data_IF_890606078670
#
_entry.id   IF_890606078670
#
_cell.length_a   1.000
_cell.length_b   1.000
_cell.length_c   1.000
_cell.angle_alpha   90.00
_cell.angle_beta   90.00
_cell.angle_gamma   90.00
#
_symmetry.space_group_name_H-M   'P 1'
#
loop_
_entity.id
_entity.type
_entity.pdbx_description
1 polymer ?
#
# COMPACT_ATOMS: atom_id res chain seq x y z
N UNK A 1 -14.18 35.89 12.94
CA UNK A 1 -14.47 35.00 12.88
C UNK A 1 -13.74 33.50 13.23
N UNK A 2 -14.01 32.37 13.46
CA UNK A 2 -13.22 31.27 13.90
C UNK A 2 -12.92 30.72 11.89
N UNK A 3 -11.09 30.41 11.86
CA UNK A 3 -10.88 29.61 10.77
C UNK A 3 -11.76 28.60 10.09
N UNK A 4 -12.47 27.72 11.31
CA UNK A 4 -13.57 26.75 10.82
C UNK A 4 -14.72 27.98 10.58
N UNK A 5 -15.23 28.99 10.14
CA UNK A 5 -16.25 29.33 9.83
C UNK A 5 -16.33 30.61 8.71
N UNK A 6 -14.69 31.01 8.57
CA UNK A 6 -14.55 31.44 7.73
C UNK A 6 -14.31 30.14 6.26
N UNK A 7 -13.55 29.32 6.74
CA UNK A 7 -13.74 27.83 5.58
C UNK A 7 -15.15 27.49 4.96
N UNK A 8 -15.92 27.37 6.16
CA UNK A 8 -17.57 27.02 5.49
C UNK A 8 -18.17 28.48 5.19
N UNK A 9 -17.94 29.49 5.05
CA UNK A 9 -18.79 30.56 4.19
C UNK A 9 -17.69 30.86 2.89
N UNK A 10 -17.10 30.75 3.21
CA UNK A 10 -15.77 30.84 1.82
C UNK A 10 -15.01 30.51 1.65
N UNK A 11 -15.07 29.05 1.00
CA UNK A 11 -14.39 27.34 0.79
C UNK A 11 -13.57 27.75 -0.13
N UNK A 12 -12.46 27.83 -0.18
CA UNK A 12 -11.02 27.86 -1.28
C UNK A 12 -11.26 26.39 -2.20
N UNK A 13 -10.86 26.78 -3.47
CA UNK A 13 -10.90 25.90 -4.73
C UNK A 13 -12.45 24.88 -4.36
N UNK A 14 -12.93 25.22 -4.22
CA UNK A 14 -14.44 24.73 -4.08
C UNK A 14 -15.37 24.96 -5.66
N UNK A 15 -15.36 23.88 -6.41
CA UNK A 15 -15.91 23.60 -7.69
C UNK A 15 -14.73 23.87 -8.96
N UNK A 16 -13.33 23.80 -8.26
CA UNK A 16 -12.75 24.00 -9.26
C UNK A 16 -11.87 22.61 -9.27
N UNK A 17 -11.55 22.08 -10.83
CA UNK A 17 -10.94 21.01 -11.43
C UNK A 17 -12.37 20.03 -10.91
N UNK A 18 -13.38 20.28 -11.32
CA UNK A 18 -14.30 19.49 -11.36
C UNK A 18 -14.05 18.55 -12.58
N UNK A 19 -13.37 18.48 -13.32
CA UNK A 19 -12.67 17.25 -14.42
C UNK A 19 -10.89 17.36 -14.75
N UNK A 20 -10.69 17.27 -13.71
CA UNK A 20 -9.17 17.20 -13.30
C UNK A 20 -8.89 15.74 -13.49
N UNK A 21 -7.66 15.25 -14.60
CA UNK A 21 -7.27 13.44 -14.23
C UNK A 21 -7.08 13.13 -12.85
N UNK A 22 -6.33 14.02 -12.37
CA UNK A 22 -6.19 13.20 -10.79
C UNK A 22 -6.95 13.47 -9.75
N UNK A 23 -8.01 13.18 -9.49
CA UNK A 23 -8.66 13.17 -8.39
C UNK A 23 -8.95 11.83 -7.39
N UNK A 24 -8.86 12.14 -6.22
CA UNK A 24 -9.72 11.33 -5.30
C UNK A 24 -11.08 11.35 -4.18
N UNK A 25 -11.66 10.54 -4.24
CA UNK A 25 -12.65 10.57 -3.20
C UNK A 25 -12.12 9.70 -1.74
N UNK A 26 -13.28 10.31 -0.96
CA UNK A 26 -13.41 9.69 0.61
C UNK A 26 -14.59 9.65 0.97
N UNK A 27 -15.30 8.85 1.55
CA UNK A 27 -16.70 8.95 2.52
C UNK A 27 -17.00 7.74 2.61
N UNK A 28 -18.04 7.65 3.48
CA UNK A 28 -18.57 6.20 3.80
C UNK A 28 -20.65 6.61 3.98
N UNK A 29 -20.53 5.47 4.22
CA UNK A 29 -22.67 5.18 4.25
C UNK A 29 -22.63 5.49 6.19
N UNK A 30 -21.28 5.64 7.07
CA UNK A 30 -21.79 5.76 8.35
C UNK A 30 -22.17 7.42 8.83
N UNK A 31 -21.48 8.58 8.21
CA UNK A 31 -22.21 9.42 8.27
C UNK A 31 -22.69 10.72 7.13
N UNK A 32 -22.53 9.79 5.80
CA UNK A 32 -22.93 10.10 4.63
C UNK A 32 -22.44 11.34 4.19
N UNK A 33 -21.29 11.94 4.88
CA UNK A 33 -19.96 12.57 4.40
C UNK A 33 -19.44 12.56 3.09
N UNK A 34 -19.10 13.16 2.50
CA UNK A 34 -18.39 12.61 0.87
C UNK A 34 -17.54 13.73 0.51
N UNK A 35 -16.02 13.62 0.31
CA UNK A 35 -15.08 14.49 0.24
C UNK A 35 -14.48 14.16 -0.74
N UNK A 36 -14.07 14.68 -2.19
CA UNK A 36 -13.46 14.67 -3.13
C UNK A 36 -12.48 15.56 -3.36
N UNK A 37 -11.08 15.37 -3.84
CA UNK A 37 -10.27 16.56 -4.09
C UNK A 37 -9.60 16.04 -5.64
N UNK A 38 -9.18 17.44 -6.15
CA UNK A 38 -8.29 16.90 -7.35
C UNK A 38 -7.63 17.73 -7.62
N UNK A 39 -5.87 17.41 -8.25
CA UNK A 39 -5.26 18.20 -8.72
C UNK A 39 -4.24 18.34 -9.89
N UNK A 40 -3.83 19.24 -10.69
CA UNK A 40 -3.11 19.41 -11.03
C UNK A 40 -1.67 19.47 -10.62
N UNK A 41 -0.64 18.82 -11.16
CA UNK A 41 0.54 18.64 -10.59
C UNK A 41 1.70 19.19 -12.08
N UNK A 42 2.36 20.17 -11.92
CA UNK A 42 3.12 20.54 -12.87
C UNK A 42 4.69 20.95 -12.34
N UNK A 43 6.12 20.09 -13.01
CA UNK A 43 7.07 20.70 -12.56
C UNK A 43 7.40 20.32 -11.29
N UNK A 44 6.64 19.03 -10.51
CA UNK A 44 7.01 18.08 -9.41
C UNK A 44 6.00 19.46 -8.29
N UNK A 45 5.28 20.42 -8.61
CA UNK A 45 4.37 20.84 -7.31
C UNK A 45 2.98 21.31 -7.82
N UNK A 46 2.11 21.05 -6.88
CA UNK A 46 0.83 21.16 -7.02
C UNK A 46 0.20 22.94 -7.63
N UNK A 47 0.55 22.68 -8.47
CA UNK A 47 -0.22 24.09 -9.54
C UNK A 47 -1.24 24.71 -8.83
N UNK A 48 -2.37 23.92 -9.65
CA UNK A 48 -3.77 23.97 -8.73
C UNK A 48 -4.30 22.66 -8.11
N UNK A 49 -5.16 23.34 -7.10
CA UNK A 49 -5.94 22.60 -6.48
C UNK A 49 -7.20 22.57 -6.10
N UNK A 50 -8.34 21.91 -6.03
CA UNK A 50 -9.90 21.73 -5.74
C UNK A 50 -10.73 20.63 -4.98
N UNK A 51 -11.36 21.09 -4.47
CA UNK A 51 -12.67 19.97 -4.22
C UNK A 51 -13.52 20.48 -4.19
N UNK A 52 -14.72 19.02 -3.95
CA UNK A 52 -16.36 18.99 -3.73
C UNK A 52 -16.66 18.35 -2.52
N UNK A 53 -17.79 18.40 -1.84
CA UNK A 53 -17.90 18.13 -0.78
C UNK A 53 -19.43 18.08 -0.81
N UNK A 54 -19.94 16.74 -0.14
CA UNK A 54 -21.57 16.81 0.76
C UNK A 54 -21.43 16.14 1.62
N UNK A 55 -22.66 16.73 2.50
CA UNK A 55 -22.79 15.93 3.95
C UNK A 55 -22.39 17.46 4.80
N UNK A 56 -21.85 17.37 6.34
CA UNK A 56 -21.72 18.49 6.78
C UNK A 56 -20.79 19.64 6.52
N UNK A 57 -21.01 20.36 6.97
CA UNK A 57 -20.33 21.59 7.22
C UNK A 57 -18.82 21.48 7.50
N UNK A 58 -18.27 20.65 8.16
CA UNK A 58 -17.46 20.48 8.52
C UNK A 58 -16.45 19.33 7.22
N UNK A 59 -17.34 18.80 6.64
CA UNK A 59 -15.97 18.22 5.04
C UNK A 59 -16.21 19.31 4.40
N UNK A 60 -16.53 20.18 4.35
CA UNK A 60 -16.97 21.49 3.46
C UNK A 60 -15.87 22.24 3.81
N UNK A 61 -15.11 22.36 5.25
CA UNK A 61 -14.62 23.43 6.07
C UNK A 61 -12.71 22.37 5.68
N UNK A 62 -13.05 20.92 6.00
CA UNK A 62 -12.10 20.10 5.04
C UNK A 62 -11.54 20.05 4.26
N UNK A 63 -12.38 20.09 3.05
CA UNK A 63 -11.97 20.26 1.82
C UNK A 63 -10.90 21.42 1.47
N UNK A 64 -12.03 22.56 1.98
CA UNK A 64 -11.43 23.81 1.77
C UNK A 64 -10.13 24.39 2.20
N UNK A 65 -9.47 23.63 3.74
CA UNK A 65 -8.64 24.08 4.56
C UNK A 65 -7.27 22.60 3.50
N UNK A 66 -7.52 21.62 2.78
CA UNK A 66 -6.68 20.43 2.30
C UNK A 66 -6.07 21.36 1.00
N UNK A 67 -6.84 21.85 0.12
CA UNK A 67 -6.33 22.76 -1.01
C UNK A 67 -5.78 23.85 -0.94
N UNK A 68 -5.94 24.55 0.28
CA UNK A 68 -5.43 25.46 0.62
C UNK A 68 -3.59 24.93 1.39
N UNK A 69 -3.59 24.40 1.83
CA UNK A 69 -2.44 23.69 2.31
C UNK A 69 -1.61 23.03 1.12
N UNK A 70 -1.84 23.06 0.06
CA UNK A 70 -1.26 21.91 -1.19
C UNK A 70 -1.12 22.61 -2.49
N UNK A 71 -1.88 23.79 -2.66
CA UNK A 71 -1.72 24.95 -3.79
C UNK A 71 -0.75 25.15 -3.29
N UNK A 72 0.19 25.22 -5.30
CA UNK A 72 1.34 26.04 -5.08
C UNK A 72 2.71 25.21 -4.04
N UNK A 73 2.37 23.99 -3.65
CA UNK A 73 3.34 23.16 -2.40
C UNK A 73 4.44 22.11 -3.28
N UNK A 74 5.35 22.13 -3.18
CA UNK A 74 5.90 21.23 -3.96
C UNK A 74 5.25 19.44 -3.91
N UNK A 75 5.13 18.71 -4.81
CA UNK A 75 4.38 17.37 -4.45
C UNK A 75 4.97 16.72 -3.14
N UNK A 76 5.93 17.16 -2.91
CA UNK A 76 6.40 15.83 -1.61
C UNK A 76 6.03 16.17 -0.73
N UNK A 77 6.37 18.06 -0.33
CA UNK A 77 5.41 18.56 0.71
C UNK A 77 3.83 18.32 1.11
N UNK A 78 3.35 18.30 0.02
CA UNK A 78 2.11 18.20 -0.15
C UNK A 78 1.47 16.58 0.11
N UNK A 79 2.80 15.71 -0.15
CA UNK A 79 2.34 14.27 0.19
C UNK A 79 3.01 14.10 1.76
N UNK A 80 2.83 15.37 2.50
CA UNK A 80 3.38 15.05 4.12
C UNK A 80 2.02 15.64 4.83
N UNK A 81 0.74 16.00 3.74
CA UNK A 81 -0.35 16.95 4.88
C UNK A 81 -1.13 15.87 5.35
N UNK A 82 -1.33 15.92 6.39
CA UNK A 82 -2.20 14.80 7.37
C UNK A 82 -3.60 15.45 7.92
N UNK A 83 -4.30 14.10 8.18
CA UNK A 83 -5.70 14.82 8.65
C UNK A 83 -5.09 15.91 10.07
N UNK A 84 -4.24 15.61 10.77
CA UNK A 84 -4.05 16.82 11.95
C UNK A 84 -3.61 18.25 11.41
N UNK A 85 -2.94 17.89 10.39
CA UNK A 85 -2.74 19.28 9.12
C UNK A 85 -3.89 20.14 9.89
N UNK A 86 -5.02 19.39 8.83
CA UNK A 86 -5.84 20.02 8.49
C UNK A 86 -6.73 20.21 9.62
N UNK A 87 -7.00 20.03 10.53
CA UNK A 87 -7.38 19.94 11.71
C UNK A 87 -7.01 21.62 12.36
N UNK A 88 -5.63 21.36 12.45
CA UNK A 88 -4.78 22.34 13.03
C UNK A 88 -5.08 24.04 11.86
N UNK A 89 -5.51 23.77 10.57
CA UNK A 89 -5.25 24.99 9.90
C UNK A 89 -7.16 25.49 10.44
N UNK A 90 -7.79 24.36 10.46
CA UNK A 90 -9.22 24.64 11.11
C UNK A 90 -9.43 25.46 12.75
N UNK A 91 -8.46 25.32 13.50
CA UNK A 91 -8.51 25.90 14.82
C UNK A 91 -8.72 24.86 15.76
N UNK A 92 -7.96 23.37 15.22
CA UNK A 92 -8.61 22.39 16.65
C UNK A 92 -9.59 21.40 16.00
N UNK A 93 -10.40 20.96 15.34
CA UNK A 93 -11.65 20.50 15.50
C UNK A 93 -11.65 19.39 16.30
N UNK A 94 -13.30 19.83 16.75
CA UNK A 94 -13.73 18.55 18.05
C UNK A 94 -13.49 17.41 17.42
N UNK A 95 -13.84 16.04 18.69
CA UNK A 95 -13.97 14.96 18.13
C UNK A 95 -14.80 14.45 16.84
N UNK A 96 -16.20 14.99 17.63
CA UNK A 96 -17.44 14.50 16.66
C UNK A 96 -16.66 15.21 14.94
N UNK A 97 -16.29 16.15 14.77
CA UNK A 97 -16.03 16.48 13.42
C UNK A 97 -14.39 16.21 13.03
N UNK A 98 -13.53 15.71 13.71
CA UNK A 98 -12.12 14.98 13.39
C UNK A 98 -12.17 14.32 12.28
N UNK A 99 -13.10 13.08 11.59
CA UNK A 99 -13.68 12.21 10.76
C UNK A 99 -13.61 13.32 9.56
N UNK A 100 -14.08 13.96 9.27
CA UNK A 100 -13.78 15.23 7.84
C UNK A 100 -12.43 15.55 8.07
N UNK A 101 -12.03 15.98 8.78
CA UNK A 101 -10.41 15.99 8.33
C UNK A 101 -9.64 14.48 7.44
N UNK A 102 -9.99 13.36 8.04
CA UNK A 102 -9.99 11.88 7.75
C UNK A 102 -10.34 11.73 6.55
N UNK A 103 -11.39 12.14 6.15
CA UNK A 103 -11.90 11.93 4.77
C UNK A 103 -11.21 12.69 4.00
N UNK A 104 -10.77 14.41 4.20
CA UNK A 104 -9.95 15.20 3.48
C UNK A 104 -8.47 14.73 3.04
N UNK A 105 -7.83 14.41 4.31
CA UNK A 105 -6.63 13.76 3.82
C UNK A 105 -6.47 12.64 3.14
N UNK A 106 -7.68 11.46 2.87
CA UNK A 106 -7.57 10.46 2.01
C UNK A 106 -8.12 10.94 1.21
N UNK A 107 -8.97 11.48 0.34
CA UNK A 107 -9.29 12.42 -1.09
C UNK A 107 -8.12 13.19 -1.41
N UNK A 108 -7.51 13.72 -0.72
CA UNK A 108 -6.34 14.24 -1.29
C UNK A 108 -4.96 12.98 -1.43
N UNK A 109 -4.90 12.18 -0.40
CA UNK A 109 -3.62 11.46 -0.83
C UNK A 109 -3.63 10.28 -2.05
N UNK A 110 -5.44 10.03 -2.30
CA UNK A 110 -5.79 9.12 -3.29
C UNK A 110 -5.64 10.11 -4.78
N UNK A 111 -5.54 11.70 -4.89
CA UNK A 111 -5.51 12.47 -5.84
C UNK A 111 -4.23 12.54 -6.21
N UNK A 112 -2.93 12.55 -4.87
CA UNK A 112 -1.91 12.83 -5.49
C UNK A 112 -0.94 11.11 -5.49
N UNK A 113 -1.98 10.12 -5.20
CA UNK A 113 -1.28 8.76 -5.92
C UNK A 113 -2.11 8.85 -7.14
N UNK A 114 -2.92 9.45 -7.99
CA UNK A 114 -3.27 9.22 -9.24
C UNK A 114 -2.74 10.06 -10.25
N UNK A 115 -1.98 10.93 -9.60
CA UNK A 115 -0.89 12.26 -10.03
C UNK A 115 0.29 11.37 -10.00
N UNK A 116 0.61 10.80 -9.25
CA UNK A 116 2.26 9.85 -8.87
C UNK A 116 2.08 8.91 -10.04
N UNK A 117 0.94 7.76 -9.74
CA UNK A 117 0.73 6.69 -11.41
C UNK A 117 0.83 7.03 -12.56
N UNK A 118 0.31 8.34 -13.21
CA UNK A 118 0.42 8.71 -14.38
C UNK A 118 1.72 9.34 -14.52
N UNK A 119 2.71 9.98 -13.62
CA UNK A 119 3.53 10.14 -13.66
C UNK A 119 3.96 11.73 -13.45
N UNK A 120 2.56 12.53 -13.22
CA UNK A 120 3.01 13.67 -13.09
C UNK A 120 3.99 13.94 -12.05
N UNK A 121 3.63 13.48 -11.03
CA UNK A 121 5.03 13.49 -9.56
C UNK A 121 6.44 13.28 -9.89
N UNK A 122 7.05 14.36 -10.11
CA UNK A 122 8.63 14.37 -10.28
C UNK A 122 8.76 15.22 -9.83
N UNK A 123 10.83 14.63 -9.37
CA UNK A 123 11.59 15.62 -8.38
C UNK A 123 12.55 15.23 -8.86
N UNK A 124 13.86 16.04 -8.50
CA UNK A 124 15.56 16.43 -8.74
C UNK A 124 15.41 14.85 -8.20
N UNK A 125 16.63 14.13 -8.93
CA UNK A 125 17.42 13.05 -7.84
C UNK A 125 18.53 13.43 -6.98
N UNK A 126 18.22 12.50 -5.92
CA UNK A 126 19.41 12.84 -4.72
C UNK A 126 19.81 11.32 -4.33
N UNK A 127 20.90 11.03 -4.56
CA UNK A 127 21.58 9.70 -3.89
C UNK A 127 21.20 9.21 -2.69
N UNK A 128 20.59 10.66 -1.27
CA UNK A 128 20.13 10.69 -0.08
C UNK A 128 18.85 10.01 -0.22
N UNK A 129 18.10 10.54 -1.08
CA UNK A 129 16.91 9.50 -1.33
C UNK A 129 16.42 8.37 -1.51
N UNK A 130 15.51 7.62 -0.67
CA UNK A 130 15.19 6.52 -0.33
C UNK A 130 13.56 6.07 -0.73
N UNK A 131 13.17 5.74 -1.41
CA UNK A 131 11.89 5.16 -1.62
C UNK A 131 11.32 4.13 -0.62
N UNK A 132 10.46 3.78 0.10
CA UNK A 132 10.52 2.87 1.28
C UNK A 132 8.95 2.07 1.21
N UNK A 133 9.18 0.75 0.81
CA UNK A 133 7.49 0.03 0.68
C UNK A 133 7.34 0.12 2.00
N UNK A 134 5.67 0.53 2.02
CA UNK A 134 5.18 0.38 3.65
C UNK A 134 3.79 -0.28 3.02
N UNK A 135 3.89 -1.34 3.78
CA UNK A 135 2.32 -2.09 4.45
C UNK A 135 1.70 -2.14 5.77
N UNK A 136 2.21 -1.22 6.64
CA UNK A 136 1.43 -0.94 8.03
C UNK A 136 1.75 -1.43 9.17
N UNK A 137 2.91 -2.75 8.69
CA UNK A 137 3.62 -4.05 9.33
C UNK A 137 4.70 -3.59 9.98
N UNK A 138 5.34 -4.20 11.50
CA UNK A 138 6.83 -3.73 11.92
C UNK A 138 7.78 -3.97 11.13
N UNK A 139 7.68 -4.72 9.82
CA UNK A 139 9.17 -4.89 9.16
C UNK A 139 9.39 -3.90 8.43
N UNK A 140 8.31 -2.91 7.64
CA UNK A 140 8.41 -1.84 6.86
C UNK A 140 8.25 -0.65 7.69
N UNK A 141 7.76 -0.56 8.87
CA UNK A 141 7.87 0.40 10.04
C UNK A 141 9.52 0.49 10.05
N UNK A 142 9.95 -0.42 10.73
CA UNK A 142 11.34 -0.60 11.21
C UNK A 142 12.33 -0.38 9.47
N UNK A 143 11.98 -0.81 8.47
CA UNK A 143 13.02 -0.58 7.56
C UNK A 143 13.01 0.74 7.14
N UNK A 144 11.31 1.32 7.23
CA UNK A 144 11.70 3.31 6.81
C UNK A 144 12.10 3.99 8.25
N UNK A 145 12.24 3.13 9.71
CA UNK A 145 12.90 3.66 10.36
C UNK A 145 14.44 3.68 10.29
N UNK A 146 15.03 2.92 10.22
CA UNK A 146 16.44 2.50 9.27
C UNK A 146 16.86 3.21 8.04
N UNK A 147 16.03 3.81 7.63
CA UNK A 147 16.53 4.92 6.33
C UNK A 147 16.28 6.23 7.28
N UNK A 148 15.69 6.32 7.98
CA UNK A 148 15.60 8.09 8.66
C UNK A 148 17.35 7.84 9.18
N UNK A 149 17.49 6.80 10.17
CA UNK A 149 18.61 7.13 10.89
C UNK A 149 19.85 6.80 10.17
N UNK A 150 19.65 6.70 9.11
CA UNK A 150 20.83 6.64 8.03
C UNK A 150 20.64 8.13 7.55
N UNK A 151 20.54 9.11 7.75
CA UNK A 151 19.78 10.17 7.76
C UNK A 151 19.59 9.97 6.08
N UNK A 152 18.63 9.78 5.11
CA UNK A 152 18.36 9.18 3.94
C UNK A 152 16.81 10.15 4.14
N UNK A 153 16.64 10.84 2.90
CA UNK A 153 15.27 11.51 2.28
C UNK A 153 14.18 10.77 2.19
N UNK A 154 13.65 10.03 3.40
CA UNK A 154 13.01 8.93 3.28
C UNK A 154 11.47 9.07 2.49
N UNK A 155 10.86 8.47 1.58
CA UNK A 155 9.74 8.66 1.26
C UNK A 155 8.87 7.82 1.21
N UNK A 156 7.47 7.68 1.52
CA UNK A 156 7.18 6.42 2.25
C UNK A 156 5.85 6.15 0.76
N UNK A 157 5.82 4.82 0.56
CA UNK A 157 4.70 4.75 -0.18
C UNK A 157 3.94 3.12 -0.12
N UNK A 158 2.92 3.26 -0.30
CA UNK A 158 1.54 1.79 0.38
C UNK A 158 0.98 1.48 -1.15
N UNK A 159 0.85 0.24 -1.46
CA UNK A 159 0.10 0.00 -2.75
C UNK A 159 -1.02 -0.83 -1.95
N UNK A 160 -2.18 -0.04 -2.85
CA UNK A 160 -3.38 -0.74 -2.58
C UNK A 160 -3.93 -1.74 -4.03
N UNK A 161 -3.21 -2.88 -3.63
CA UNK A 161 -3.63 -4.00 -5.01
C UNK A 161 -4.75 -4.51 -4.83
N UNK A 162 -5.87 -4.60 -3.68
CA UNK A 162 -6.98 -5.51 -3.86
C UNK A 162 -8.17 -4.41 -2.56
N UNK A 163 -9.65 -4.68 -3.00
CA UNK A 163 -10.08 -4.52 -2.17
C UNK A 163 -11.51 -5.46 -2.55
N UNK A 164 -12.18 -6.66 -1.13
CA UNK A 164 -13.11 -7.22 -1.70
C UNK A 164 -14.20 -7.25 -0.88
N UNK A 165 -15.49 -6.50 -0.78
CA UNK A 165 -16.43 -6.60 0.49
C UNK A 165 -16.57 -7.46 1.39
N UNK A 166 -16.09 -8.67 0.29
CA UNK A 166 -16.63 -10.18 0.96
C UNK A 166 -15.13 -10.62 1.81
N UNK A 167 -14.53 -10.32 2.24
CA UNK A 167 -12.94 -10.07 3.02
C UNK A 167 -13.13 -9.20 4.09
N UNK A 168 -11.95 -9.83 5.18
CA UNK A 168 -11.99 -8.69 6.17
C UNK A 168 -10.45 -8.02 5.95
N UNK A 169 -11.26 -6.48 5.46
CA UNK A 169 -9.93 -5.87 5.51
C UNK A 169 -9.32 -5.72 6.43
N UNK A 170 -9.30 -5.75 7.59
CA UNK A 170 -8.48 -5.25 8.97
C UNK A 170 -7.38 -6.66 8.89
N UNK A 171 -7.54 -7.98 8.21
CA UNK A 171 -6.40 -8.99 7.92
C UNK A 171 -5.65 -8.67 6.74
N UNK A 172 -6.12 -7.56 5.52
CA UNK A 172 -5.62 -7.16 4.11
C UNK A 172 -4.47 -6.29 4.81
N UNK A 173 -2.88 -6.63 4.02
CA UNK A 173 -2.29 -5.49 4.09
C UNK A 173 -2.44 -4.49 3.12
N UNK A 174 -3.39 -4.70 1.99
CA UNK A 174 -3.08 -3.98 0.87
C UNK A 174 -4.67 -3.15 1.03
N UNK A 175 -5.84 -3.59 1.89
CA UNK A 175 -7.01 -2.60 2.26
C UNK A 175 -7.05 -1.25 2.62
N UNK A 176 -7.86 -0.54 2.22
CA UNK A 176 -7.90 0.73 2.40
C UNK A 176 -7.92 1.11 3.93
N UNK A 177 -8.44 0.27 5.12
CA UNK A 177 -8.02 0.39 6.61
C UNK A 177 -6.16 0.39 6.56
N UNK A 178 -5.74 -0.49 5.92
CA UNK A 178 -4.06 -0.77 6.19
C UNK A 178 -3.46 0.47 5.26
N UNK A 179 -3.79 0.88 4.04
CA UNK A 179 -3.31 1.99 3.56
C UNK A 179 -3.63 3.33 4.12
N UNK A 180 -4.70 3.72 5.09
CA UNK A 180 -4.66 4.48 5.51
C UNK A 180 -4.05 4.61 7.17
N UNK A 181 -3.93 3.74 7.93
CA UNK A 181 -2.86 2.96 9.35
C UNK A 181 -1.33 3.39 8.44
N UNK A 182 -0.67 2.70 7.32
CA UNK A 182 0.63 3.02 6.77
C UNK A 182 0.96 4.27 6.44
N UNK A 183 -0.24 5.48 6.55
CA UNK A 183 0.19 6.73 5.57
C UNK A 183 0.33 6.94 7.10
N UNK A 184 -0.68 7.02 8.38
CA UNK A 184 -0.42 7.65 9.78
C UNK A 184 0.63 7.49 10.04
N UNK A 185 1.12 5.89 9.88
CA UNK A 185 2.34 5.79 10.64
C UNK A 185 3.65 6.58 10.03
N UNK A 186 3.66 6.92 8.44
CA UNK A 186 4.50 7.32 7.53
C UNK A 186 4.60 9.05 8.19
N UNK A 187 3.49 9.88 8.60
CA UNK A 187 3.26 11.23 9.04
C UNK A 187 3.92 11.09 9.94
N UNK A 188 3.66 10.76 11.14
CA UNK A 188 4.21 10.29 12.86
C UNK A 188 5.79 10.33 12.80
N UNK A 189 5.95 9.54 11.82
CA UNK A 189 7.72 9.54 11.26
C UNK A 189 8.25 10.93 10.17
N UNK A 190 7.15 12.15 10.33
CA UNK A 190 7.83 12.87 9.26
C UNK A 190 7.90 12.39 7.98
N UNK A 191 7.32 11.66 7.44
CA UNK A 191 8.21 10.58 6.10
C UNK A 191 6.43 11.61 4.89
N UNK A 192 6.34 12.04 4.10
CA UNK A 192 5.85 11.81 3.12
C UNK A 192 5.17 10.60 2.30
N UNK A 193 4.34 10.70 2.45
CA UNK A 193 3.49 9.56 1.87
C UNK A 193 3.02 9.36 0.38
N UNK A 194 2.86 8.35 -0.26
CA UNK A 194 2.08 8.06 -1.69
C UNK A 194 1.17 6.94 -1.50
N UNK A 195 0.61 6.61 -2.05
CA UNK A 195 -0.31 5.47 -2.63
C UNK A 195 -0.80 5.48 -3.84
N UNK A 196 -0.20 4.08 -4.14
CA UNK A 196 -0.73 4.20 -5.97
C UNK A 196 -1.88 3.15 -5.27
N UNK A 197 -2.72 3.11 -6.23
CA UNK A 197 -3.79 2.07 -6.52
C UNK A 197 -3.56 1.52 -7.90
N UNK A 198 -3.11 -0.11 -7.63
CA UNK A 198 -3.08 -0.93 -8.57
C UNK A 198 -3.49 -2.25 -8.36
N UNK A 199 -4.97 -1.56 -8.10
CA UNK A 199 -5.82 -2.76 -8.40
C UNK A 199 -6.52 -3.98 -9.55
N UNK A 200 -6.34 -2.60 -10.49
CA UNK A 200 -6.29 -3.54 -11.63
C UNK A 200 -5.29 -4.22 -12.36
N UNK A 201 -4.20 -3.94 -12.38
CA UNK A 201 -2.81 -4.54 -12.25
C UNK A 201 -2.83 -5.78 -11.85
N UNK A 202 -3.27 -5.75 -10.29
CA UNK A 202 -3.23 -6.77 -9.14
C UNK A 202 -4.14 -7.83 -9.87
N UNK A 203 -5.41 -7.40 -9.80
CA UNK A 203 -6.15 -8.34 -10.58
C UNK A 203 -5.72 -8.68 -11.80
N UNK A 204 -5.23 -8.35 -12.86
CA UNK A 204 -4.86 -8.94 -14.18
C UNK A 204 -4.24 -10.14 -13.93
N UNK A 205 -2.66 -9.27 -13.38
CA UNK A 205 -1.51 -10.31 -13.47
C UNK A 205 -1.65 -11.11 -12.00
N UNK A 206 -2.15 -11.04 -11.32
CA UNK A 206 -2.12 -11.90 -10.15
C UNK A 206 -3.50 -12.38 -9.70
N UNK A 207 -4.67 -12.13 -9.64
CA UNK A 207 -6.42 -12.80 -9.58
C UNK A 207 -6.48 -13.75 -10.50
N UNK A 208 -6.29 -13.32 -11.50
CA UNK A 208 -7.15 -13.93 -13.10
C UNK A 208 -6.01 -15.24 -12.76
N UNK A 209 -4.62 -15.12 -12.37
CA UNK A 209 -3.48 -16.28 -12.87
C UNK A 209 -3.93 -16.90 -11.88
N UNK A 210 -4.26 -16.88 -10.76
CA UNK A 210 -4.27 -17.58 -9.78
C UNK A 210 -5.97 -18.14 -9.71
N UNK A 211 -6.90 -18.00 -10.40
CA UNK A 211 -8.12 -18.43 -10.98
C UNK A 211 -7.72 -19.66 -11.94
N UNK A 212 -7.24 -19.13 -12.85
CA UNK A 212 -6.62 -20.10 -13.98
C UNK A 212 -5.64 -21.26 -13.93
N UNK A 213 -4.64 -20.83 -12.82
CA UNK A 213 -3.72 -22.43 -11.98
C UNK A 213 -5.05 -22.95 -11.07
N UNK A 214 -6.02 -22.69 -10.50
CA UNK A 214 -6.77 -24.00 -9.86
C UNK A 214 -7.64 -23.91 -11.00
N UNK A 215 -8.28 -23.96 -12.01
CA UNK A 215 -8.97 -24.03 -13.19
C UNK A 215 -8.36 -25.59 -13.75
N UNK A 216 -6.70 -25.19 -13.99
CA UNK A 216 -5.92 -26.02 -14.64
C UNK A 216 -5.71 -27.12 -13.69
N UNK A 217 -6.03 -27.06 -12.53
CA UNK A 217 -5.21 -28.55 -11.53
C UNK A 217 -3.96 -28.16 -11.02
N UNK A 218 -3.32 -26.75 -11.04
CA UNK A 218 -2.46 -26.27 -10.78
C UNK A 218 -2.44 -25.43 -9.41
N UNK A 219 -1.35 -25.35 -8.60
CA UNK A 219 -0.74 -24.60 -7.35
C UNK A 219 -0.12 -23.38 -7.41
N UNK A 220 -0.70 -22.20 -7.75
CA UNK A 220 0.21 -21.22 -8.18
C UNK A 220 0.62 -20.29 -6.53
N UNK A 221 1.90 -19.74 -7.33
CA UNK A 221 2.29 -19.05 -6.11
C UNK A 221 2.57 -16.76 -6.39
N UNK A 222 1.20 -16.78 -6.14
CA UNK A 222 0.68 -15.16 -6.09
C UNK A 222 1.79 -14.51 -5.83
N UNK A 223 2.31 -14.93 -4.75
CA UNK A 223 3.59 -13.81 -3.79
C UNK A 223 4.69 -13.29 -4.97
N UNK A 224 4.78 -14.40 -5.53
CA UNK A 224 6.08 -14.35 -6.02
C UNK A 224 5.81 -13.49 -7.48
N UNK A 225 4.34 -13.84 -8.09
CA UNK A 225 3.93 -13.44 -9.07
C UNK A 225 4.10 -11.62 -8.95
N UNK A 226 2.92 -11.41 -7.83
CA UNK A 226 2.94 -10.22 -7.31
C UNK A 226 4.03 -9.38 -7.24
N UNK A 227 5.51 -9.99 -6.58
CA UNK A 227 6.37 -9.20 -6.20
C UNK A 227 7.27 -8.86 -7.41
N UNK A 228 7.05 -10.06 -8.72
CA UNK A 228 8.28 -9.73 -9.71
C UNK A 228 7.11 -9.03 -11.05
N UNK A 229 6.18 -8.96 -10.71
CA UNK A 229 4.92 -8.40 -12.27
C UNK A 229 4.11 -7.26 -11.60
N UNK A 230 3.81 -6.65 -10.44
CA UNK A 230 3.13 -5.77 -9.80
C UNK A 230 3.90 -4.97 -8.89
N UNK A 231 4.52 -5.48 -8.04
CA UNK A 231 5.00 -4.56 -6.87
C UNK A 231 6.67 -3.69 -7.64
N UNK A 232 7.60 -4.56 -7.37
CA UNK A 232 8.29 -4.01 -7.68
C UNK A 232 8.31 -3.23 -9.00
N UNK A 233 7.94 -3.28 -9.92
CA UNK A 233 8.11 -2.79 -11.05
C UNK A 233 7.54 -0.90 -10.77
N UNK A 234 6.24 -1.17 -10.23
CA UNK A 234 5.74 0.32 -9.93
C UNK A 234 6.28 0.90 -9.05
N UNK A 235 6.93 0.46 -7.72
CA UNK A 235 7.72 1.04 -7.15
C UNK A 235 9.27 1.93 -7.46
N UNK A 236 9.21 1.07 -8.40
CA UNK A 236 10.98 1.51 -9.22
C UNK A 236 10.75 2.51 -9.71
N UNK A 237 9.31 2.56 -10.96
CA UNK A 237 8.91 3.48 -11.69
C UNK A 237 9.06 4.71 -10.85
N UNK A 238 8.27 4.48 -9.66
CA UNK A 238 8.07 5.66 -8.97
C UNK A 238 9.14 5.86 -8.47
N UNK A 239 10.12 5.18 -7.66
CA UNK A 239 11.20 5.82 -7.20
C UNK A 239 12.26 6.47 -8.52
N UNK A 240 12.13 6.24 -9.59
CA UNK A 240 12.76 7.25 -10.39
C UNK A 240 12.14 8.40 -10.69
N UNK A 241 10.98 8.73 -11.07
CA UNK A 241 10.01 9.89 -10.77
C UNK A 241 10.20 10.59 -10.14
N UNK A 242 10.49 10.28 -8.84
CA UNK A 242 10.86 11.09 -7.34
C UNK A 242 12.06 11.36 -7.22
N UNK A 243 12.93 10.71 -8.35
CA UNK A 243 14.85 11.00 -7.85
C UNK A 243 15.37 10.76 -6.79
N UNK A 244 14.52 8.88 -6.27
CA UNK A 244 14.82 8.28 -5.53
C UNK A 244 16.15 7.49 -6.17
N UNK A 245 17.09 7.33 -5.20
CA UNK A 245 18.36 6.49 -5.33
C UNK A 245 18.39 4.75 -5.61
N UNK A 246 17.42 4.90 -4.28
CA UNK A 246 16.44 3.21 -3.85
C UNK A 246 15.60 3.16 -3.58
N UNK A 247 15.07 1.67 -3.98
CA UNK A 247 13.78 1.48 -2.81
C UNK A 247 14.12 0.16 -1.97
N UNK A 248 13.95 0.70 -0.91
CA UNK A 248 13.55 -0.46 -0.04
C UNK A 248 12.92 -0.77 0.78
N UNK A 249 12.55 -1.99 1.31
CA UNK A 249 11.32 -2.83 1.49
C UNK A 249 11.53 -3.88 2.78
N UNK A 250 10.75 -3.93 3.58
CA UNK A 250 11.00 -4.99 5.07
C UNK A 250 11.49 -6.20 4.93
N UNK A 251 11.55 -6.49 3.63
CA UNK A 251 11.66 -8.32 2.92
C UNK A 251 12.98 -8.78 4.03
N UNK A 252 12.97 -10.02 4.40
CA UNK A 252 14.18 -10.46 4.59
C UNK A 252 14.96 -11.26 3.36
N UNK A 253 15.59 -10.78 3.07
CA UNK A 253 16.31 -11.05 2.07
C UNK A 253 17.91 -10.20 1.93
N UNK A 254 18.77 -10.94 1.17
CA UNK A 254 20.22 -10.35 1.65
C UNK A 254 20.71 -10.06 -0.39
N UNK A 255 21.33 -9.19 -0.47
CA UNK A 255 21.66 -8.61 -2.01
C UNK A 255 23.57 -9.10 -2.15
N UNK A 256 23.82 -10.35 -2.61
CA UNK A 256 25.09 -10.49 -2.50
C UNK A 256 25.69 -9.46 -3.96
N UNK A 257 26.88 -8.83 -4.36
CA UNK A 257 27.21 -8.15 -5.38
C UNK A 257 28.66 -8.92 -5.77
N UNK A 258 28.23 -9.51 -6.87
CA UNK A 258 29.15 -10.55 -7.39
C UNK A 258 29.71 -10.04 -8.68
N UNK A 259 31.27 -10.44 -9.54
CA UNK A 259 31.60 -9.91 -10.15
C UNK A 259 30.76 -9.74 -11.75
N UNK A 260 29.72 -11.23 -11.56
CA UNK A 260 28.34 -11.09 -12.64
C UNK A 260 27.59 -10.57 -12.25
N UNK A 261 27.12 -9.60 -11.57
CA UNK A 261 26.27 -8.79 -11.09
C UNK A 261 25.34 -9.48 -9.59
N UNK A 262 24.28 -8.32 -9.48
CA UNK A 262 24.13 -9.05 -8.37
C UNK A 262 23.14 -9.90 -7.73
N UNK A 263 23.26 -10.96 -7.31
CA UNK A 263 22.41 -11.95 -6.68
C UNK A 263 21.28 -11.99 -5.62
N UNK A 264 20.62 -12.84 -5.18
CA UNK A 264 19.43 -13.21 -3.81
C UNK A 264 20.76 -13.76 -3.05
N UNK A 265 20.06 -14.06 -1.90
CA UNK A 265 20.63 -15.15 -0.96
C UNK A 265 19.39 -14.88 0.33
N UNK A 266 19.51 -15.99 0.82
CA UNK A 266 18.47 -15.87 2.16
C UNK A 266 19.02 -15.01 3.36
N UNK A 267 18.25 -14.58 3.98
CA UNK A 267 18.57 -13.59 4.80
C UNK A 267 19.15 -14.21 6.51
N UNK A 268 19.73 -13.62 6.92
CA UNK A 268 20.31 -14.01 8.66
C UNK A 268 19.37 -14.98 9.27
N UNK A 269 18.18 -14.16 9.45
CA UNK A 269 17.13 -15.09 9.96
C UNK A 269 16.20 -16.59 8.91
N UNK A 270 16.62 -17.44 9.41
CA UNK A 270 16.50 -18.35 8.30
C UNK A 270 14.97 -18.90 8.50
N UNK A 271 14.25 -18.51 9.56
CA UNK A 271 12.80 -18.91 9.92
C UNK A 271 12.15 -17.61 9.06
N UNK A 272 12.77 -16.80 8.96
CA UNK A 272 11.57 -15.91 8.01
C UNK A 272 12.54 -15.02 6.49
N UNK A 273 13.49 -15.65 5.80
CA UNK A 273 13.64 -15.77 4.60
C UNK A 273 12.57 -15.85 3.79
N UNK A 274 12.48 -14.84 2.77
CA UNK A 274 11.87 -14.31 1.86
C UNK A 274 12.67 -14.18 0.36
N UNK A 275 13.66 -14.61 0.73
CA UNK A 275 14.04 -14.70 -1.18
C UNK A 275 13.74 -15.46 -2.26
N UNK A 276 12.97 -16.10 -1.61
CA UNK A 276 12.15 -17.23 -2.71
C UNK A 276 11.15 -16.43 -3.24
N UNK A 277 10.73 -15.27 -2.38
CA UNK A 277 9.29 -14.69 -2.97
C UNK A 277 9.81 -13.82 -4.18
N UNK A 278 10.93 -13.28 -4.41
CA UNK A 278 11.63 -12.45 -4.92
C UNK A 278 12.42 -13.10 -6.33
N UNK A 279 11.91 -13.82 -6.43
CA UNK A 279 12.40 -15.47 -7.91
C UNK A 279 12.67 -14.42 -9.12
N UNK A 280 11.62 -13.56 -9.27
CA UNK A 280 10.95 -12.91 -10.14
C UNK A 280 11.38 -11.42 -10.68
N UNK A 281 12.25 -10.69 -9.34
CA UNK A 281 13.00 -9.91 -9.92
C UNK A 281 13.92 -10.00 -10.69
N UNK A 282 14.21 -9.17 -11.40
CA UNK A 282 15.19 -9.00 -12.29
C UNK A 282 16.52 -8.72 -11.84
N UNK A 283 18.02 -9.60 -12.18
CA UNK A 283 18.89 -8.60 -11.62
C UNK A 283 19.31 -7.16 -11.63
N UNK A 284 19.10 -6.66 -12.79
CA UNK A 284 19.57 -4.85 -12.58
C UNK A 284 17.99 -4.42 -12.26
N UNK A 285 17.44 -4.29 -11.60
CA UNK A 285 16.50 -4.02 -10.54
C UNK A 285 16.97 -4.22 -8.75
N UNK A 286 17.67 -5.15 -8.93
CA UNK A 286 18.74 -5.81 -7.83
C UNK A 286 19.72 -4.68 -7.07
N UNK A 287 19.76 -4.20 -8.26
CA UNK A 287 20.82 -3.13 -8.06
C UNK A 287 20.45 -1.70 -7.26
N UNK A 288 19.11 -1.35 -7.14
CA UNK A 288 18.48 -0.20 -6.96
C UNK A 288 17.55 -0.68 -5.38
N UNK A 289 17.73 -2.03 -5.38
CA UNK A 289 17.04 -2.43 -3.77
C UNK A 289 17.71 -2.42 -2.57
N UNK A 290 17.30 -2.38 -1.28
CA UNK A 290 17.29 -2.25 -0.11
C UNK A 290 16.69 -3.71 0.74
N UNK A 291 17.41 -4.36 1.20
CA UNK A 291 16.51 -5.07 2.18
C UNK A 291 16.77 -4.45 3.53
N UNK A 292 16.55 -3.51 4.25
CA UNK A 292 17.21 -3.15 5.58
C UNK A 292 17.08 -3.86 6.87
N UNK A 293 16.68 -5.20 6.83
CA UNK A 293 16.43 -6.05 7.80
C UNK A 293 17.55 -7.55 7.41
N UNK A 294 17.89 -7.46 6.43
CA UNK A 294 18.53 -8.46 5.80
C UNK A 294 19.43 -9.56 7.07
N UNK A 295 20.00 -8.91 7.68
CA UNK A 295 20.75 -9.18 8.73
C UNK A 295 20.46 -8.90 10.05
N UNK A 296 19.17 -8.94 10.28
CA UNK A 296 18.47 -8.77 11.47
C UNK A 296 17.21 -9.87 11.63
N UNK A 297 17.45 -10.68 12.67
CA UNK A 297 16.66 -11.95 13.23
C UNK A 297 15.45 -11.16 13.89
N UNK A 298 13.88 -11.52 13.57
CA UNK A 298 12.58 -11.06 13.92
C UNK A 298 12.42 -10.38 15.62
N UNK A 299 13.11 -11.20 16.62
CA UNK A 299 13.17 -10.33 17.81
C UNK A 299 14.09 -8.77 17.78
N UNK A 300 14.53 -9.09 17.29
CA UNK A 300 15.59 -7.93 17.12
C UNK A 300 15.08 -6.65 16.57
N UNK A 301 14.31 -6.81 15.02
CA UNK A 301 13.20 -6.17 14.54
C UNK A 301 12.39 -5.46 15.33
N UNK A 302 11.62 -6.62 16.09
CA UNK A 302 10.74 -6.05 17.22
C UNK A 302 10.93 -4.98 18.39
N UNK A 303 12.27 -5.33 18.59
CA UNK A 303 13.31 -4.69 19.51
C UNK A 303 12.87 -2.86 18.95
N UNK A 304 13.76 -2.79 18.30
CA UNK A 304 13.92 -1.96 17.84
C UNK A 304 12.45 -1.21 17.29
N UNK A 305 11.71 -1.60 16.88
CA UNK A 305 10.60 -0.80 17.27
C UNK A 305 9.87 -0.36 17.97
N UNK A 306 9.94 -1.22 19.36
CA UNK A 306 9.66 -0.69 20.28
C UNK A 306 10.68 0.18 21.21
N UNK A 307 11.66 0.51 20.82
CA UNK A 307 12.84 1.28 20.59
C UNK A 307 12.10 2.94 19.95
N UNK A 308 11.90 2.94 18.98
CA UNK A 308 11.62 3.65 18.11
C UNK A 308 10.22 4.18 18.43
N UNK A 309 9.47 3.79 19.34
CA UNK A 309 8.34 4.11 19.76
C UNK A 309 6.80 3.98 18.77
N UNK A 310 7.44 2.77 17.79
CA UNK A 310 6.22 2.35 16.38
C UNK A 310 5.28 1.61 17.21
N UNK A 311 4.15 2.73 16.85
CA UNK A 311 2.70 2.05 17.69
C UNK A 311 2.77 0.47 17.00
N UNK A 312 3.34 -0.24 16.19
CA UNK A 312 2.94 -1.45 15.07
C UNK A 312 4.13 -2.59 15.95
N UNK A 313 4.97 -2.05 16.72
CA UNK A 313 5.84 -2.68 17.60
C UNK A 313 5.15 -3.75 17.90
N UNK A 314 3.74 -4.01 18.34
CA UNK A 314 3.15 -5.51 18.86
C UNK A 314 2.26 -5.78 17.96
N UNK A 315 2.04 -5.38 16.86
CA UNK A 315 1.10 -5.70 15.59
C UNK A 315 1.70 -7.47 14.91
N UNK A 316 0.06 -8.04 15.11
CA UNK A 316 0.65 -9.42 14.59
C UNK A 316 1.14 -9.54 13.50
N UNK A 317 1.51 -10.88 13.19
CA UNK A 317 2.04 -10.78 10.88
C UNK A 317 1.05 -11.03 10.47
N UNK A 318 0.69 -10.66 9.61
CA UNK A 318 0.05 -11.20 8.27
C UNK A 318 0.39 -13.02 8.07
N UNK A 319 -0.33 -13.73 8.25
CA UNK A 319 0.23 -15.23 7.73
C UNK A 319 -0.61 -15.83 6.15
N UNK A 320 -1.57 -14.90 5.88
CA UNK A 320 -2.18 -15.92 4.78
C UNK A 320 -1.75 -14.35 3.55
N UNK A 321 -2.56 -14.94 2.52
CA UNK A 321 -2.51 -14.42 1.05
C UNK A 321 -3.25 -13.14 1.21
N UNK A 322 -2.81 -11.63 1.15
CA UNK A 322 -3.04 -10.76 1.11
C UNK A 322 -4.48 -10.33 0.34
N UNK A 323 -5.13 -11.43 -0.54
CA UNK A 323 -6.43 -10.98 -1.09
C UNK A 323 -7.32 -12.11 -0.49
N UNK A 324 -7.16 -13.08 -0.27
CA UNK A 324 -7.82 -13.71 0.65
C UNK A 324 -8.18 -12.82 2.26
N UNK A 325 -7.58 -12.42 3.10
CA UNK A 325 -8.13 -11.94 4.26
C UNK A 325 -8.90 -12.07 4.80
N UNK A 326 -8.40 -13.63 5.13
CA UNK A 326 -9.44 -14.87 6.23
C UNK A 326 -10.61 -15.56 5.94
N UNK A 327 -10.59 -15.20 4.39
CA UNK A 327 -11.36 -16.37 3.67
C UNK A 327 -10.87 -17.31 3.17
N UNK A 328 -11.67 -18.62 3.16
CA UNK A 328 -11.52 -19.59 2.98
C UNK A 328 -10.73 -19.27 0.99
N UNK A 329 -10.35 -20.57 0.73
CA UNK A 329 -9.29 -20.24 -0.81
C UNK A 329 -10.89 -20.80 -1.57
N UNK A 330 -11.65 -21.47 -1.33
CA UNK A 330 -13.08 -22.56 -2.13
C UNK A 330 -13.69 -21.25 -2.13
N UNK A 331 -14.18 -20.86 -1.22
CA UNK A 331 -14.94 -18.93 -1.09
C UNK A 331 -14.68 -18.72 -1.90
N UNK A 332 -13.71 -18.01 -1.89
CA UNK A 332 -12.93 -17.01 -2.73
C UNK A 332 -13.31 -17.30 -4.41
N UNK A 333 -12.43 -18.47 -4.24
CA UNK A 333 -12.57 -19.09 -5.85
C UNK A 333 -13.90 -19.14 -6.78
N UNK A 334 -15.00 -19.57 -5.73
CA UNK A 334 -16.50 -19.74 -5.91
C UNK A 334 -17.07 -18.15 -6.17
N UNK A 335 -16.71 -17.05 -5.47
CA UNK A 335 -17.29 -15.60 -5.26
C UNK A 335 -16.18 -15.43 -6.72
N UNK A 336 -15.19 -15.22 -7.34
CA UNK A 336 -14.37 -14.90 -8.32
C UNK A 336 -14.49 -15.63 -9.49
N UNK A 337 -14.88 -16.48 -9.48
CA UNK A 337 -15.26 -17.17 -11.10
C UNK A 337 -13.90 -18.16 -11.45
N UNK A 338 -13.47 -18.72 -10.14
CA UNK A 338 -13.05 -20.19 -10.10
C UNK A 338 -13.94 -21.36 -10.49
N UNK A 339 -13.21 -22.65 -10.88
CA UNK A 339 -14.14 -23.46 -11.07
C UNK A 339 -14.78 -24.13 -10.41
N UNK A 340 -15.41 -24.45 -10.43
CA UNK A 340 -16.81 -24.85 -9.43
C UNK A 340 -16.29 -26.34 -8.71
N UNK A 341 -16.47 -26.68 -7.46
CA UNK A 341 -16.32 -27.41 -6.91
C UNK A 341 -16.87 -28.89 -7.40
N UNK A 342 -16.04 -29.55 -7.98
CA UNK A 342 -16.71 -30.97 -8.41
C UNK A 342 -16.24 -32.15 -7.83
N UNK A 343 -17.18 -33.11 -7.08
CA UNK A 343 -16.63 -34.41 -6.40
C UNK A 343 -15.78 -35.04 -7.38
N UNK A 344 -15.19 -35.56 -6.51
CA UNK A 344 -13.92 -36.59 -7.09
C UNK A 344 -13.47 -37.57 -6.58
N UNK A 345 -12.75 -38.67 -6.90
CA UNK A 345 -12.23 -39.73 -6.59
C UNK A 345 -10.34 -39.45 -6.16
N UNK A 346 -10.51 -39.66 -4.30
CA UNK A 346 -8.77 -39.99 -4.20
C UNK A 346 -8.28 -41.09 -5.09
N UNK A 347 -7.52 -40.98 -5.82
CA UNK A 347 -6.83 -42.52 -6.45
C UNK A 347 -5.15 -42.42 -6.04
N UNK A 348 -4.83 -43.67 -5.26
CA UNK A 348 -3.58 -43.70 -4.73
C UNK A 348 -2.60 -43.72 -5.97
N UNK A 349 -1.38 -44.01 -5.99
CA UNK A 349 -0.43 -44.17 -7.04
C UNK A 349 -0.03 -45.29 -7.78
N UNK A 350 -1.10 -46.57 -7.36
CA UNK A 350 -1.03 -48.04 -8.07
C UNK A 350 -2.53 -48.19 -8.66
N UNK A 351 -3.32 -46.89 -8.53
CA UNK A 351 -4.35 -46.57 -9.10
C UNK A 351 -5.58 -47.15 -8.43
N UNK A 352 -5.71 -47.31 -6.90
CA UNK A 352 -6.75 -48.00 -6.21
C UNK A 352 -7.46 -46.56 -5.46
N UNK A 353 -8.74 -46.52 -5.88
CA UNK A 353 -9.80 -45.65 -5.03
C UNK A 353 -9.76 -45.44 -3.49
N UNK A 354 -9.28 -44.33 -2.58
CA UNK A 354 -8.99 -44.63 -1.50
C UNK A 354 -9.93 -43.44 -0.92
N UNK A 355 -10.00 -42.47 -1.39
CA UNK A 355 -11.68 -41.67 -0.97
C UNK A 355 -11.85 -40.93 -1.87
N UNK A 356 -12.77 -40.10 -1.23
CA UNK A 356 -13.54 -38.92 -2.29
C UNK A 356 -13.25 -37.58 -1.53
N UNK A 357 -13.20 -36.52 -2.84
CA UNK A 357 -13.57 -34.81 -2.48
C UNK A 357 -14.14 -34.08 -3.03
N UNK A 358 -14.40 -33.28 -1.83
CA UNK A 358 -15.52 -32.47 -2.46
C UNK A 358 -15.00 -31.17 -3.43
N UNK A 359 -14.18 -31.09 -3.80
CA UNK A 359 -13.48 -30.40 -4.91
C UNK A 359 -12.02 -30.87 -5.03
N UNK A 360 -11.03 -30.71 -6.85
CA UNK A 360 -9.66 -30.75 -6.64
C UNK A 360 -8.85 -29.15 -6.38
N UNK A 361 -9.77 -28.09 -5.87
CA UNK A 361 -9.29 -27.00 -5.59
C UNK A 361 -8.81 -26.68 -4.10
N UNK A 362 -9.70 -27.85 -3.62
CA UNK A 362 -9.09 -27.77 -1.87
C UNK A 362 -8.18 -28.23 -1.40
N UNK A 363 -7.21 -29.15 -2.40
CA UNK A 363 -5.91 -29.38 -2.47
C UNK A 363 -4.56 -29.13 -2.82
N UNK A 364 -3.38 -29.22 -2.50
CA UNK A 364 -2.17 -28.44 -2.64
C UNK A 364 -1.31 -29.68 -3.12
N UNK A 365 -0.40 -29.60 -4.25
CA UNK A 365 0.86 -30.20 -3.83
C UNK A 365 2.08 -30.74 -2.85
N UNK A 366 2.07 -31.56 -2.46
CA UNK A 366 3.10 -31.60 -0.65
C UNK A 366 1.70 -31.74 0.09
N UNK A 367 0.32 -31.45 0.39
CA UNK A 367 -0.19 -31.45 1.30
C UNK A 367 -0.46 -32.69 1.99
N UNK A 368 0.09 -31.98 3.30
CA UNK A 368 0.36 -34.21 4.65
C UNK A 368 -1.31 -33.72 5.14
N UNK A 369 -1.95 -32.90 5.33
CA UNK A 369 -2.91 -32.72 6.15
C UNK A 369 -4.61 -32.51 6.29
N UNK A 370 -5.39 -32.39 5.87
CA UNK A 370 -6.64 -32.00 5.30
C UNK A 370 -7.75 -33.07 5.23
#
# INVERSE_FOLDING_TARGET
MSEFADHVAFPRGKGVLADAPHAGAAGGAACGDLVRIAVRVEDGRVAEAGFDASGCAAATAAGSAAVELIEGEPFLSAARVSAADISDALGELSNERRHAAELAADALHRALGAAAKDGAATATRSERRTLVAMSGGVDSAVAAQLALDRGDETIGVTLELWADPGTDGTKSCCSPYAVTGARALAHRMGIPHITLDLRDEFRREVVDDFLNAYANGGTPNPCVRCNGLVRFDAMLVLAEKLGAARLATGHYARIARTPEGPLLKAAADANKDQSYMLARVRPDELERLWFPLAELEKPRVRELAATASLPVARKPESQDLCFLAGTRREDFLARHGGPPAGEGELVSTDGGVIGTHSGQEGFTVGQRKG
#
